data_IF_769535224600
#
_entry.id   IF_769535224600
#
_cell.length_a   1.000
_cell.length_b   1.000
_cell.length_c   1.000
_cell.angle_alpha   90.00
_cell.angle_beta   90.00
_cell.angle_gamma   90.00
#
_symmetry.space_group_name_H-M   'P 1'
#
loop_
_entity.id
_entity.type
_entity.pdbx_description
1 polymer ?
#
# COMPACT_ATOMS: atom_id res chain seq x y z
N UNK A 1 -16.54 18.49 4.77
CA UNK A 1 -17.51 18.27 3.49
C UNK A 1 -17.09 17.58 2.28
N UNK A 2 -16.00 18.20 1.79
CA UNK A 2 -15.72 17.98 0.50
C UNK A 2 -15.14 16.64 0.31
N UNK A 3 -14.52 15.84 1.45
CA UNK A 3 -14.01 14.27 0.96
C UNK A 3 -15.75 13.67 1.49
N UNK A 4 -16.79 13.84 2.29
CA UNK A 4 -17.56 13.20 2.51
C UNK A 4 -18.31 13.46 0.68
N UNK A 5 -18.36 14.63 -0.22
CA UNK A 5 -19.13 14.66 -1.37
C UNK A 5 -18.16 13.25 -2.04
N UNK A 6 -17.13 13.46 -2.18
CA UNK A 6 -16.40 12.06 -2.78
C UNK A 6 -16.97 11.20 -2.83
N UNK A 7 -17.09 10.34 -1.69
CA UNK A 7 -17.34 9.07 -1.17
C UNK A 7 -19.14 8.69 -1.01
N UNK A 8 -19.61 9.88 -1.71
CA UNK A 8 -21.55 9.91 -2.24
C UNK A 8 -21.87 8.74 -2.91
N UNK A 9 -22.99 8.14 -2.41
CA UNK A 9 -23.55 6.37 -2.32
C UNK A 9 -22.51 5.17 -1.61
N UNK A 10 -21.80 5.67 -0.97
CA UNK A 10 -21.09 4.50 0.02
C UNK A 10 -21.94 4.44 1.04
N UNK A 11 -21.70 3.08 1.95
CA UNK A 11 -22.38 2.70 3.06
C UNK A 11 -21.23 2.33 3.74
N UNK A 12 -21.18 3.03 4.93
CA UNK A 12 -19.83 2.48 6.35
C UNK A 12 -20.25 1.17 7.14
N UNK A 13 -19.69 0.79 7.16
CA UNK A 13 -20.42 -0.61 8.05
C UNK A 13 -19.12 -0.42 9.34
N UNK A 14 -20.07 0.16 10.20
CA UNK A 14 -19.01 0.45 11.40
C UNK A 14 -19.04 -0.86 12.72
N UNK A 15 -19.71 -2.05 11.96
CA UNK A 15 -19.38 -3.55 12.89
C UNK A 15 -18.84 -4.29 12.32
N UNK A 16 -18.08 -4.28 11.74
CA UNK A 16 -16.79 -4.81 10.62
C UNK A 16 -15.43 -5.30 11.92
N UNK A 17 -14.83 -6.46 11.39
CA UNK A 17 -14.01 -6.96 12.26
C UNK A 17 -13.31 -7.94 11.47
N UNK A 18 -12.19 -7.68 11.36
CA UNK A 18 -11.11 -8.99 10.70
C UNK A 18 -10.77 -10.30 10.96
N UNK A 19 -10.81 -11.07 10.13
CA UNK A 19 -10.76 -12.76 10.75
C UNK A 19 -9.73 -12.87 11.19
N UNK A 20 -8.36 -11.66 11.22
CA UNK A 20 -6.89 -12.24 11.49
C UNK A 20 -6.24 -11.02 12.00
N UNK A 21 -5.33 -11.05 13.18
CA UNK A 21 -4.70 -10.14 13.67
C UNK A 21 -3.65 -9.60 12.50
N UNK A 22 -2.94 -10.03 11.73
CA UNK A 22 -2.45 -9.89 10.73
C UNK A 22 -2.98 -10.03 9.09
N UNK A 23 -2.10 -9.21 8.49
CA UNK A 23 -2.74 -9.31 6.93
C UNK A 23 -2.63 -10.77 6.47
N UNK A 24 -1.60 -11.19 6.96
CA UNK A 24 -1.53 -12.89 5.91
C UNK A 24 -2.25 -13.79 6.50
N UNK A 25 -3.01 -13.52 7.32
CA UNK A 25 -4.58 -14.45 7.85
C UNK A 25 -5.84 -13.73 7.58
N UNK A 26 -6.15 -12.10 7.54
CA UNK A 26 -6.78 -11.33 7.28
C UNK A 26 -7.23 -11.56 5.95
N UNK A 27 -6.37 -11.47 4.93
CA UNK A 27 -6.61 -11.15 3.60
C UNK A 27 -6.89 -12.54 2.91
N UNK A 28 -6.65 -13.80 3.17
CA UNK A 28 -7.12 -14.63 2.38
C UNK A 28 -8.54 -15.15 3.19
N UNK A 29 -8.65 -14.71 4.26
CA UNK A 29 -11.02 -14.64 4.39
C UNK A 29 -11.29 -13.85 4.02
N UNK A 30 -10.94 -12.65 3.53
CA UNK A 30 -11.25 -11.74 2.58
C UNK A 30 -11.40 -11.98 1.05
N UNK A 31 -10.35 -12.48 0.23
CA UNK A 31 -10.13 -12.89 -0.92
C UNK A 31 -11.21 -14.52 -0.98
N UNK A 32 -10.98 -15.33 -0.02
CA UNK A 32 -11.51 -16.57 -0.23
C UNK A 32 -12.70 -17.27 0.59
N UNK A 33 -13.19 -16.09 1.18
CA UNK A 33 -14.52 -15.97 2.37
C UNK A 33 -14.06 -17.44 3.26
N UNK A 34 -14.89 -17.65 4.06
CA UNK A 34 -15.13 -18.37 5.17
C UNK A 34 -14.04 -19.90 5.12
N UNK A 35 -13.88 -20.67 4.08
CA UNK A 35 -13.06 -21.51 4.16
C UNK A 35 -11.25 -21.09 3.88
N UNK A 36 -11.29 -20.16 4.13
CA UNK A 36 -9.43 -19.27 4.17
C UNK A 36 -9.71 -18.75 5.47
N UNK A 37 -10.54 -18.54 6.36
CA UNK A 37 -10.59 -18.11 7.86
C UNK A 37 -9.47 -18.58 8.21
N UNK A 38 -8.61 -18.53 9.47
CA UNK A 38 -7.38 -19.12 10.08
C UNK A 38 -8.32 -20.88 10.85
N UNK A 39 -9.27 -21.11 11.14
CA UNK A 39 -9.35 -22.27 11.58
C UNK A 39 -9.87 -23.63 10.95
N UNK A 40 -10.39 -22.67 9.15
CA UNK A 40 -10.30 -24.00 8.66
C UNK A 40 -8.93 -24.13 7.65
N UNK A 41 -8.38 -22.74 7.18
CA UNK A 41 -7.47 -23.21 6.35
C UNK A 41 -6.01 -24.14 7.64
N UNK A 42 -6.21 -24.14 8.94
CA UNK A 42 -5.42 -24.62 10.10
C UNK A 42 -6.07 -26.54 9.95
N UNK A 43 -7.28 -26.96 9.10
CA UNK A 43 -7.42 -28.25 9.09
C UNK A 43 -7.21 -29.19 8.01
N UNK A 44 -6.41 -27.59 6.93
CA UNK A 44 -5.69 -28.94 5.83
C UNK A 44 -4.21 -28.66 6.43
N UNK A 45 -4.11 -29.42 7.49
CA UNK A 45 -2.38 -29.78 7.70
C UNK A 45 -1.16 -30.21 6.65
N UNK A 46 -1.52 -31.16 5.70
CA UNK A 46 -0.42 -31.29 4.52
C UNK A 46 -0.46 -30.26 3.38
N UNK A 47 -1.21 -29.20 3.70
CA UNK A 47 -0.73 -28.07 2.60
C UNK A 47 0.16 -27.17 3.12
N UNK A 48 0.98 -26.60 2.55
CA UNK A 48 1.90 -25.30 2.88
C UNK A 48 1.08 -24.21 2.63
N UNK A 49 1.08 -22.93 4.05
CA UNK A 49 0.69 -22.27 4.11
C UNK A 49 0.36 -21.09 3.25
N UNK A 50 1.76 -21.26 2.07
CA UNK A 50 2.00 -20.11 1.07
C UNK A 50 0.73 -20.46 -0.04
N UNK A 51 0.71 -21.94 -0.18
CA UNK A 51 -0.10 -22.47 -0.90
C UNK A 51 -1.96 -22.25 -1.10
N UNK A 52 -2.21 -22.28 0.29
CA UNK A 52 -3.11 -21.99 0.69
C UNK A 52 -3.71 -19.70 0.53
N UNK A 53 -2.73 -19.31 1.07
CA UNK A 53 -2.37 -17.87 1.08
C UNK A 53 -2.97 -17.64 -0.82
N UNK A 54 -1.72 -17.87 -1.80
CA UNK A 54 -1.95 -18.42 -3.06
C UNK A 54 -3.39 -18.63 -3.78
N UNK A 55 -4.29 -19.58 -3.18
CA UNK A 55 -4.96 -20.06 -3.75
C UNK A 55 -6.06 -18.76 -3.22
N UNK A 56 -6.15 -18.60 -2.34
CA UNK A 56 -7.30 -17.62 -1.69
C UNK A 56 -7.20 -16.43 -3.00
N UNK A 57 -5.59 -16.15 -2.71
CA UNK A 57 -5.74 -14.76 -3.86
C UNK A 57 -6.21 -14.62 -5.20
N UNK A 58 -6.18 -15.70 -5.42
CA UNK A 58 -6.36 -16.31 -7.41
C UNK A 58 -8.06 -16.48 -7.24
N UNK A 59 -8.90 -16.91 -6.15
CA UNK A 59 -10.32 -16.75 -5.70
C UNK A 59 -11.39 -15.93 -6.56
N UNK A 60 -11.22 -14.88 -6.07
CA UNK A 60 -12.11 -13.27 -6.67
C UNK A 60 -11.52 -13.10 -8.44
N UNK A 61 -9.80 -13.36 -8.32
CA UNK A 61 -9.51 -12.87 -9.90
C UNK A 61 -10.04 -13.88 -10.63
N UNK A 62 -9.69 -15.34 -10.83
CA UNK A 62 -10.00 -15.82 -11.42
C UNK A 62 -11.32 -16.35 -11.96
N UNK A 63 -12.31 -16.50 -10.53
CA UNK A 63 -13.65 -16.47 -10.86
C UNK A 63 -14.37 -15.58 -11.88
N UNK A 64 -14.28 -14.23 -11.79
CA UNK A 64 -13.88 -13.21 -12.67
C UNK A 64 -13.81 -13.70 -14.02
N UNK A 65 -12.28 -13.70 -14.43
CA UNK A 65 -11.54 -14.06 -15.39
C UNK A 65 -12.61 -15.00 -16.46
N UNK A 66 -12.72 -16.62 -15.71
CA UNK A 66 -13.10 -17.02 -15.85
C UNK A 66 -15.09 -16.72 -16.46
N UNK A 67 -15.48 -15.65 -16.00
CA UNK A 67 -16.73 -15.28 -16.15
C UNK A 67 -16.75 -14.21 -17.18
N UNK A 68 -15.63 -13.88 -17.43
CA UNK A 68 -15.64 -13.07 -19.38
C UNK A 68 -15.33 -11.60 -18.31
N UNK A 69 -14.74 -11.44 -17.79
CA UNK A 69 -14.41 -10.31 -16.98
C UNK A 69 -12.66 -9.74 -18.07
N UNK A 70 -12.60 -8.40 -17.93
CA UNK A 70 -11.46 -8.06 -18.35
C UNK A 70 -11.06 -7.33 -16.81
N UNK A 71 -9.88 -8.54 -16.23
CA UNK A 71 -9.49 -8.50 -14.70
C UNK A 71 -7.90 -8.17 -15.09
N UNK A 72 -7.73 -7.29 -13.67
CA UNK A 72 -7.13 -6.40 -13.14
C UNK A 72 -6.45 -6.47 -11.93
N UNK A 73 -4.96 -7.10 -11.73
CA UNK A 73 -4.92 -7.00 -10.28
C UNK A 73 -3.47 -6.01 -10.11
N UNK A 74 -3.63 -5.66 -8.79
CA UNK A 74 -2.56 -4.63 -8.51
C UNK A 74 -1.60 -4.95 -7.11
N UNK A 75 -0.89 -5.16 -6.85
CA UNK A 75 -0.13 -5.29 -5.44
C UNK A 75 -0.37 -6.62 -5.23
N UNK A 76 -1.28 -7.54 -5.21
CA UNK A 76 -1.51 -8.82 -4.44
C UNK A 76 -0.74 -9.23 -3.37
N UNK A 77 -1.22 -8.89 -2.35
CA UNK A 77 -0.64 -8.86 -0.53
C UNK A 77 -0.50 -10.17 -0.67
N UNK A 78 1.45 -10.03 -0.16
CA UNK A 78 2.22 -11.52 0.18
C UNK A 78 2.46 -12.46 -1.17
N UNK A 79 1.85 -12.37 -2.39
CA UNK A 79 1.75 -13.45 -2.96
C UNK A 79 3.01 -14.08 -2.87
N UNK A 80 3.13 -15.39 -3.02
CA UNK A 80 4.34 -16.41 -2.68
C UNK A 80 5.17 -15.86 -1.42
N UNK A 81 4.18 -15.07 -0.40
CA UNK A 81 4.55 -14.53 0.80
C UNK A 81 5.99 -13.94 0.68
N UNK A 82 6.40 -12.99 -0.32
CA UNK A 82 7.04 -12.21 -0.61
C UNK A 82 6.48 -11.00 -0.51
N UNK A 83 7.81 -9.84 0.36
CA UNK A 83 7.17 -8.66 0.44
C UNK A 83 6.87 -7.46 -0.88
N UNK A 84 7.41 -7.84 -2.04
CA UNK A 84 7.00 -7.32 -2.98
C UNK A 84 6.46 -8.63 -3.62
N UNK A 85 5.23 -8.29 -4.15
CA UNK A 85 4.37 -9.68 -4.63
C UNK A 85 5.06 -10.54 -5.63
N UNK A 86 5.34 -11.68 -5.51
CA UNK A 86 5.64 -12.30 -7.14
C UNK A 86 4.19 -12.81 -7.49
N UNK A 87 3.96 -11.92 -8.75
CA UNK A 87 3.25 -11.75 -9.85
C UNK A 87 3.04 -13.11 -10.61
N UNK A 88 4.04 -14.26 -10.12
CA UNK A 88 3.90 -15.57 -10.72
C UNK A 88 2.78 -16.50 -10.55
N UNK A 89 2.13 -16.02 -9.32
CA UNK A 89 1.54 -16.90 -9.08
C UNK A 89 -0.10 -16.97 -9.93
N UNK A 90 0.02 -15.97 -10.48
CA UNK A 90 -0.90 -15.19 -11.84
C UNK A 90 -0.86 -16.13 -13.31
N UNK A 91 0.10 -16.77 -13.12
CA UNK A 91 1.21 -17.37 -14.53
C UNK A 91 0.38 -18.52 -15.45
N UNK A 92 -0.32 -18.97 -14.59
CA UNK A 92 -1.37 -20.11 -15.23
C UNK A 92 -2.97 -19.70 -15.99
N UNK A 93 -2.80 -17.72 -15.75
CA UNK A 93 -3.95 -17.05 -15.90
C UNK A 93 -3.14 -15.99 -17.01
N UNK A 94 -3.23 -16.27 -18.23
CA UNK A 94 -2.37 -15.14 -18.75
C UNK A 94 -3.22 -13.80 -18.96
N UNK A 95 -4.60 -13.90 -19.42
CA UNK A 95 -5.35 -12.83 -19.43
C UNK A 95 -5.72 -12.32 -18.25
N UNK A 96 -5.48 -12.41 -16.98
CA UNK A 96 -5.06 -11.63 -16.02
C UNK A 96 -4.19 -10.54 -15.77
N UNK A 97 -4.80 -9.60 -16.01
CA UNK A 97 -3.77 -7.83 -16.35
C UNK A 97 -3.22 -7.62 -14.50
N UNK A 98 -1.79 -7.91 -14.43
CA UNK A 98 -0.84 -7.81 -13.02
C UNK A 98 -0.04 -6.86 -13.12
N UNK A 99 0.06 -5.92 -12.09
CA UNK A 99 0.87 -5.00 -12.07
C UNK A 99 1.78 -4.70 -10.73
N UNK A 100 3.02 -4.78 -10.56
CA UNK A 100 2.95 -3.88 -9.28
C UNK A 100 3.53 -2.23 -9.07
N UNK A 101 2.62 -1.49 -8.43
CA UNK A 101 2.71 -0.45 -8.58
C UNK A 101 3.54 0.42 -7.38
N UNK A 102 3.67 -0.54 -6.00
CA UNK A 102 4.57 -0.30 -5.12
C UNK A 102 5.60 0.04 -5.19
N UNK A 103 6.30 1.67 -5.36
CA UNK A 103 7.63 2.23 -5.25
C UNK A 103 7.71 2.61 -7.15
N UNK A 104 6.68 2.47 -7.56
CA UNK A 104 7.12 2.44 -9.30
C UNK A 104 6.97 3.74 -9.86
N UNK A 105 6.15 5.00 -9.04
CA UNK A 105 6.48 5.78 -9.09
C UNK A 105 7.44 6.80 -8.20
N UNK A 106 8.23 7.75 -9.15
CA UNK A 106 9.59 8.63 -8.24
C UNK A 106 8.85 9.50 -7.23
N UNK A 107 9.03 9.76 -6.35
CA UNK A 107 9.33 10.90 -5.48
C UNK A 107 10.55 11.56 -5.03
N UNK A 108 10.21 13.48 -5.41
CA UNK A 108 10.97 14.39 -5.00
C UNK A 108 11.72 14.35 -3.90
N UNK A 109 11.12 13.34 -2.84
CA UNK A 109 11.33 13.77 -1.35
C UNK A 109 12.17 12.09 -1.04
N UNK A 110 12.45 11.21 -2.20
CA UNK A 110 13.71 10.38 -1.80
C UNK A 110 14.95 10.93 -2.44
N UNK A 111 16.18 10.98 -1.74
CA UNK A 111 17.47 11.53 -1.98
C UNK A 111 17.90 10.31 -3.54
N UNK A 112 18.30 10.86 -4.26
CA UNK A 112 18.92 10.54 -5.64
C UNK A 112 20.27 9.64 -5.26
N UNK A 113 20.66 10.13 -4.29
CA UNK A 113 21.97 9.72 -3.83
C UNK A 113 21.34 8.58 -3.00
N UNK A 114 20.49 7.84 -2.35
CA UNK A 114 20.02 6.85 -2.13
C UNK A 114 19.92 5.86 -3.42
N UNK A 115 18.70 5.87 -3.88
CA UNK A 115 18.63 5.41 -5.07
C UNK A 115 20.02 5.16 -5.93
N UNK A 116 21.31 5.86 -6.40
CA UNK A 116 22.50 5.85 -6.45
C UNK A 116 23.35 4.95 -5.95
N UNK A 117 23.42 4.46 -4.73
CA UNK A 117 23.62 3.75 -3.95
C UNK A 117 23.25 2.57 -3.80
N UNK A 118 22.27 2.05 -3.97
CA UNK A 118 21.51 1.00 -4.11
C UNK A 118 21.82 0.50 -5.51
N UNK A 119 21.34 1.04 -6.63
CA UNK A 119 22.03 0.61 -7.90
C UNK A 119 23.47 0.23 -7.87
N UNK A 120 24.53 1.09 -6.69
CA UNK A 120 25.76 0.76 -6.87
C UNK A 120 25.72 -0.68 -6.50
N UNK A 121 24.56 -0.86 -5.10
CA UNK A 121 25.29 -2.18 -4.60
C UNK A 121 24.84 -3.35 -4.95
N UNK A 122 23.06 -3.47 -6.00
CA UNK A 122 23.03 -4.20 -6.74
C UNK A 122 24.08 -4.71 -7.88
N UNK A 123 24.64 -4.13 -8.54
CA UNK A 123 25.77 -4.08 -9.27
C UNK A 123 26.78 -4.90 -8.84
N UNK A 124 27.28 -3.92 -7.51
CA UNK A 124 28.39 -5.52 -7.30
C UNK A 124 27.82 -6.51 -6.14
N UNK A 125 26.41 -6.91 -6.11
CA UNK A 125 26.36 -7.67 -5.46
C UNK A 125 25.91 -8.73 -6.92
N UNK A 126 25.57 -8.32 -7.89
CA UNK A 126 25.00 -9.49 -9.23
C UNK A 126 26.75 -9.62 -9.46
N UNK A 127 27.13 -8.80 -10.03
CA UNK A 127 29.24 -9.28 -10.46
C UNK A 127 29.56 -9.94 -9.41
N UNK A 128 29.59 -9.77 -8.21
CA UNK A 128 29.89 -11.15 -7.20
C UNK A 128 29.46 -12.45 -7.14
N UNK A 129 28.14 -12.44 -7.71
CA UNK A 129 26.99 -13.58 -7.94
C UNK A 129 27.70 -14.48 -9.13
N UNK A 130 27.48 -13.41 -10.36
CA UNK A 130 27.98 -13.71 -11.37
C UNK A 130 29.67 -14.40 -11.61
N UNK A 131 30.54 -13.98 -10.61
CA UNK A 131 31.81 -14.26 -10.70
C UNK A 131 32.21 -15.83 -9.83
N UNK A 132 33.35 -16.62 -10.68
CA UNK A 132 33.63 -17.91 -10.24
C UNK A 132 34.05 -17.91 -8.58
N UNK A 133 33.53 -19.04 -7.71
CA UNK A 133 33.37 -18.94 -6.30
C UNK A 133 35.13 -18.37 -5.87
N UNK A 134 36.09 -18.78 -6.64
CA UNK A 134 37.71 -18.44 -6.11
C UNK A 134 37.41 -16.32 -5.91
N UNK A 135 36.63 -15.94 -6.57
CA UNK A 135 36.59 -14.65 -6.62
C UNK A 135 35.57 -13.55 -6.27
N UNK A 136 34.72 -14.43 -5.78
CA UNK A 136 33.45 -13.94 -4.96
C UNK A 136 33.73 -13.18 -3.89
N UNK A 137 34.53 -13.92 -2.82
CA UNK A 137 35.46 -13.54 -1.42
C UNK A 137 36.15 -12.26 -1.62
N UNK A 138 36.93 -11.84 -2.78
CA UNK A 138 37.67 -10.37 -3.03
C UNK A 138 36.34 -9.47 -3.42
N UNK A 139 35.16 -9.96 -4.24
CA UNK A 139 34.27 -8.87 -4.67
C UNK A 139 33.42 -8.64 -3.41
N UNK A 140 33.09 -9.65 -2.57
CA UNK A 140 32.31 -9.63 -1.54
C UNK A 140 33.39 -8.41 -0.01
N UNK A 141 34.50 -8.49 -0.01
CA UNK A 141 35.13 -7.63 0.60
C UNK A 141 34.62 -7.61 1.83
N UNK A 142 34.26 -8.52 2.54
CA UNK A 142 33.23 -8.63 3.63
C UNK A 142 32.28 -7.59 3.72
N UNK A 143 31.72 -7.41 3.07
CA UNK A 143 30.68 -6.62 2.72
C UNK A 143 30.46 -5.31 2.71
N UNK A 144 31.80 -4.33 2.76
CA UNK A 144 32.30 -3.33 1.97
C UNK A 144 31.50 -2.45 1.17
N UNK A 145 31.32 -3.60 0.31
CA UNK A 145 30.55 -2.71 -0.76
C UNK A 145 29.05 -1.73 -0.84
N UNK A 146 28.25 -2.81 -0.13
CA UNK A 146 27.56 -2.82 0.45
C UNK A 146 26.94 -1.18 2.02
N UNK A 147 28.42 -1.18 2.49
CA UNK A 147 28.00 -0.03 3.18
C UNK A 147 27.90 1.46 2.46
N UNK A 148 27.06 1.79 3.41
CA UNK A 148 26.05 2.80 2.77
C UNK A 148 27.17 4.11 3.25
N UNK A 149 27.60 4.70 1.97
CA UNK A 149 28.76 5.56 1.88
C UNK A 149 27.90 6.99 2.40
N UNK A 150 26.68 6.87 2.87
CA UNK A 150 25.90 7.91 2.96
C UNK A 150 25.83 8.13 4.72
N UNK A 151 26.62 8.44 5.33
CA UNK A 151 26.64 8.81 6.72
C UNK A 151 26.43 10.41 6.61
N UNK A 152 25.59 10.84 5.97
CA UNK A 152 25.39 12.38 5.88
C UNK A 152 23.80 12.59 6.54
N UNK A 153 23.68 13.86 7.19
CA UNK A 153 22.14 14.44 7.57
C UNK A 153 20.92 13.96 6.92
N UNK A 154 21.39 13.26 5.63
CA UNK A 154 20.47 12.89 4.65
C UNK A 154 19.93 11.43 5.08
N UNK A 155 20.23 10.86 6.64
CA UNK A 155 19.63 9.66 6.46
C UNK A 155 18.37 9.61 7.10
N UNK A 156 17.86 10.65 7.43
CA UNK A 156 16.79 11.21 7.99
C UNK A 156 16.05 10.75 7.36
N UNK A 157 15.49 10.69 5.67
CA UNK A 157 14.83 10.69 5.09
C UNK A 157 14.56 9.45 4.95
N UNK A 158 14.81 8.35 5.46
CA UNK A 158 14.25 7.26 5.02
C UNK A 158 13.47 6.54 6.43
N UNK A 159 12.79 7.34 7.47
CA UNK A 159 12.15 7.36 8.57
C UNK A 159 11.78 8.26 8.85
N UNK A 160 10.67 8.32 9.37
CA UNK A 160 9.85 9.90 10.09
C UNK A 160 10.35 9.63 11.40
N UNK A 161 10.46 10.32 12.07
CA UNK A 161 10.89 10.66 14.07
C UNK A 161 9.56 11.41 14.34
N UNK A 162 8.58 11.01 14.92
CA UNK A 162 7.54 11.61 15.79
C UNK A 162 8.33 12.06 17.00
N UNK A 163 8.31 13.07 17.08
CA UNK A 163 9.10 14.17 18.45
C UNK A 163 7.58 14.47 19.14
N UNK A 164 6.41 14.08 19.00
CA UNK A 164 5.61 15.20 19.97
C UNK A 164 4.20 14.69 19.15
N UNK A 165 3.02 14.83 20.11
CA UNK A 165 1.80 14.37 19.35
C UNK A 165 1.41 15.10 17.83
N UNK A 166 2.24 16.07 17.46
CA UNK A 166 1.97 16.64 16.39
C UNK A 166 2.84 17.36 15.64
N UNK A 167 3.94 16.91 15.88
CA UNK A 167 5.35 17.13 15.48
C UNK A 167 6.05 15.90 14.88
N UNK A 168 6.80 16.08 13.45
CA UNK A 168 8.15 15.08 13.25
C UNK A 168 8.76 15.81 12.03
N UNK A 169 9.70 14.83 12.52
CA UNK A 169 10.57 15.11 11.02
C UNK A 169 11.06 13.93 10.35
N UNK A 170 11.61 14.28 9.00
CA UNK A 170 11.79 12.90 8.47
C UNK A 170 10.60 12.15 7.63
N UNK A 171 10.88 11.75 6.17
CA UNK A 171 9.38 11.19 5.81
C UNK A 171 9.90 9.60 5.81
N UNK A 172 8.79 8.74 5.94
CA UNK A 172 9.21 6.95 5.65
C UNK A 172 8.98 6.84 4.26
N UNK A 173 9.98 5.74 3.36
CA UNK A 173 10.29 5.72 2.03
C UNK A 173 9.06 4.47 1.88
N UNK A 174 8.79 3.94 2.86
CA UNK A 174 8.13 2.70 2.60
C UNK A 174 6.51 3.43 2.16
N UNK A 175 5.82 4.61 3.43
CA UNK A 175 5.20 5.03 3.05
C UNK A 175 4.86 6.23 1.88
N UNK A 176 5.92 6.91 0.94
CA UNK A 176 5.53 7.31 0.22
C UNK A 176 5.72 6.11 -1.20
N UNK A 177 6.34 5.24 -1.13
CA UNK A 177 6.21 4.27 -2.51
C UNK A 177 4.61 3.82 -2.77
N UNK A 178 3.84 3.46 -1.41
CA UNK A 178 2.23 3.36 -1.14
C UNK A 178 1.45 4.25 -2.11
N UNK A 179 2.20 5.70 -1.34
CA UNK A 179 1.02 6.82 -1.04
C UNK A 179 1.04 7.62 -2.83
N UNK A 180 2.64 7.31 -3.11
CA UNK A 180 2.34 7.83 -5.11
C UNK A 180 1.78 7.02 -5.76
N UNK A 181 1.44 5.50 -5.36
CA UNK A 181 0.87 4.43 -6.60
C UNK A 181 -0.92 5.33 -6.08
N UNK A 182 -1.20 5.41 -5.17
CA UNK A 182 -2.86 6.26 -4.59
C UNK A 182 -2.88 7.58 -5.61
N UNK A 183 -1.72 8.83 -5.62
CA UNK A 183 -1.69 9.79 -6.46
C UNK A 183 -1.95 9.82 -7.72
N UNK A 184 -1.17 8.38 -7.92
CA UNK A 184 -1.06 8.19 -10.14
C UNK A 184 -2.71 7.37 -10.48
N UNK A 185 -3.54 7.26 -9.28
CA UNK A 185 -4.81 6.17 -9.76
C UNK A 185 -5.38 7.05 -10.94
N UNK A 186 -5.43 8.35 -11.28
CA UNK A 186 -6.38 9.18 -12.15
C UNK A 186 -5.23 9.02 -13.31
N UNK A 187 -4.10 9.29 -13.55
CA UNK A 187 -3.05 8.74 -14.71
C UNK A 187 -3.07 7.06 -15.23
N UNK A 188 -3.23 6.63 -14.73
CA UNK A 188 -2.79 5.02 -14.66
C UNK A 188 -3.80 4.17 -15.10
N UNK A 189 -5.27 5.14 -14.70
CA UNK A 189 -6.50 4.32 -14.66
C UNK A 189 -7.45 4.77 -16.19
N UNK A 190 -7.01 3.31 -16.75
CA UNK A 190 -7.73 3.81 -18.84
C UNK A 190 -9.30 3.44 -18.19
N UNK A 191 -10.07 4.02 -18.70
CA UNK A 191 -11.55 4.04 -19.30
C UNK A 191 -11.78 3.51 -20.76
N UNK A 192 -12.59 2.41 -21.08
CA UNK A 192 -13.20 2.43 -22.63
C UNK A 192 -14.58 1.91 -22.72
N UNK A 193 -14.69 2.16 -24.07
CA UNK A 193 -16.13 1.64 -24.25
C UNK A 193 -16.85 0.60 -25.15
N UNK A 194 -15.69 -0.30 -24.54
CA UNK A 194 -15.99 -1.83 -25.30
C UNK A 194 -17.06 -2.46 -24.67
N UNK A 195 -17.44 -1.93 -23.65
CA UNK A 195 -19.13 -2.90 -22.76
C UNK A 195 -18.81 -3.96 -22.36
N UNK A 196 -17.46 -4.18 -22.30
CA UNK A 196 -17.04 -5.51 -21.52
C UNK A 196 -17.15 -5.07 -19.94
N UNK A 197 -17.16 -5.75 -18.96
CA UNK A 197 -17.00 -5.84 -17.52
C UNK A 197 -16.09 -5.50 -17.09
N UNK A 198 -15.32 -5.64 -16.26
CA UNK A 198 -13.65 -5.41 -15.81
C UNK A 198 -14.29 -5.62 -14.19
N UNK A 199 -12.92 -6.28 -13.75
CA UNK A 199 -12.77 -6.71 -12.20
C UNK A 199 -11.18 -6.06 -12.08
N UNK A 200 -11.30 -5.00 -11.22
CA UNK A 200 -10.34 -4.40 -10.38
C UNK A 200 -10.11 -5.06 -8.90
N UNK A 201 -9.02 -5.83 -8.68
CA UNK A 201 -8.35 -5.98 -7.41
C UNK A 201 -6.99 -5.28 -7.10
N UNK A 202 -7.24 -4.41 -5.79
CA UNK A 202 -5.68 -3.31 -6.18
C UNK A 202 -5.49 -3.46 -3.96
N UNK A 203 -3.99 -3.83 -3.98
CA UNK A 203 -4.31 -3.76 -2.74
C UNK A 203 -3.06 -2.41 -2.53
N UNK A 204 -2.91 -1.50 -0.97
CA UNK A 204 -1.91 -0.07 -1.15
C UNK A 204 -1.71 -0.11 0.41
N UNK A 205 -0.25 -0.24 0.54
CA UNK A 205 0.46 -0.09 1.93
C UNK A 205 0.74 0.79 2.65
N UNK A 206 -0.25 2.32 2.24
CA UNK A 206 -0.13 3.99 2.56
C UNK A 206 -0.59 3.87 4.15
N UNK A 207 -1.26 2.99 4.81
CA UNK A 207 -1.61 2.42 5.84
C UNK A 207 -1.24 2.31 6.84
N UNK A 208 0.11 1.28 6.18
CA UNK A 208 0.57 0.59 7.25
C UNK A 208 1.59 0.96 7.58
N UNK A 209 2.13 2.07 7.43
CA UNK A 209 3.19 2.27 8.26
C UNK A 209 2.70 4.11 8.45
N UNK A 210 2.12 4.27 9.48
CA UNK A 210 1.66 5.58 9.62
C UNK A 210 2.27 6.85 10.04
N UNK A 211 2.44 8.01 9.03
CA UNK A 211 3.27 9.29 9.61
C UNK A 211 2.57 10.08 9.98
N UNK A 212 3.18 11.36 10.71
CA UNK A 212 2.34 12.28 10.37
C UNK A 212 2.77 13.38 9.07
N UNK A 213 1.53 13.89 8.82
CA UNK A 213 1.51 14.78 7.53
C UNK A 213 1.06 15.95 7.83
N UNK A 214 1.49 17.18 6.72
CA UNK A 214 0.90 18.47 7.20
C UNK A 214 -0.23 18.64 7.25
N UNK A 215 -1.45 19.34 7.91
CA UNK A 215 -2.38 19.75 7.92
C UNK A 215 -2.21 21.35 7.20
N UNK A 216 -3.88 21.70 6.57
CA UNK A 216 -4.86 20.77 6.73
C UNK A 216 -4.98 20.04 5.55
N UNK A 217 -4.07 19.83 4.52
CA UNK A 217 -4.31 19.16 2.85
C UNK A 217 -3.38 17.56 3.63
N UNK A 218 -2.85 17.37 4.45
CA UNK A 218 -2.33 16.12 4.98
C UNK A 218 -1.14 15.67 3.64
N UNK A 219 -0.28 16.48 3.11
CA UNK A 219 0.39 16.34 2.37
C UNK A 219 1.69 16.02 3.13
N UNK A 220 2.46 15.40 2.17
CA UNK A 220 3.68 14.84 2.58
C UNK A 220 4.89 15.86 2.92
N UNK A 221 5.58 16.34 3.87
CA UNK A 221 6.70 17.36 4.70
C UNK A 221 7.50 16.25 4.96
N UNK A 222 9.08 16.88 5.20
CA UNK A 222 9.94 16.43 5.55
C UNK A 222 9.79 16.89 7.03
N UNK A 223 9.12 18.07 7.47
CA UNK A 223 8.97 18.56 8.59
C UNK A 223 7.50 19.10 8.84
N UNK A 224 6.62 18.39 9.54
CA UNK A 224 5.34 18.91 10.05
C UNK A 224 5.26 19.51 11.14
N UNK A 225 4.02 20.37 11.33
CA UNK A 225 3.84 20.81 12.73
C UNK A 225 2.27 21.20 12.78
N UNK A 226 1.39 20.56 13.40
CA UNK A 226 0.32 20.33 13.45
C UNK A 226 -0.68 21.18 14.72
N UNK A 227 0.33 21.66 15.85
CA UNK A 227 0.45 21.87 16.92
C UNK A 227 -1.52 23.00 16.76
N UNK A 228 -0.55 23.94 16.04
CA UNK A 228 -1.85 24.94 15.83
C UNK A 228 -3.26 24.48 15.21
N UNK A 229 -3.16 23.81 14.34
CA UNK A 229 -4.30 23.54 13.43
C UNK A 229 -5.00 22.11 14.25
N UNK A 230 -4.27 21.21 14.98
CA UNK A 230 -4.87 19.81 15.54
C UNK A 230 -6.22 20.75 17.23
N UNK A 231 -5.36 21.68 17.33
CA UNK A 231 -5.77 22.42 18.65
C UNK A 231 -7.32 23.28 18.00
N UNK A 232 -6.97 24.03 17.07
CA UNK A 232 -7.98 24.65 16.58
C UNK A 232 -9.22 23.55 15.85
N UNK A 233 -8.81 22.72 14.85
CA UNK A 233 -9.80 21.90 14.60
C UNK A 233 -9.99 20.34 15.51
N UNK A 234 -9.85 20.44 16.91
CA UNK A 234 -10.08 18.98 17.55
C UNK A 234 -11.30 18.45 17.73
N UNK A 235 -12.02 19.25 17.41
CA UNK A 235 -14.01 18.82 17.20
C UNK A 235 -13.93 17.73 15.55
N UNK A 236 -12.98 17.35 15.19
CA UNK A 236 -12.78 16.57 14.27
C UNK A 236 -12.81 15.14 14.59
N UNK A 237 -12.40 15.45 15.42
CA UNK A 237 -12.48 13.23 16.17
C UNK A 237 -13.64 13.57 16.97
N UNK A 238 -14.52 14.20 16.74
CA UNK A 238 -15.89 13.82 17.46
C UNK A 238 -16.76 13.11 16.37
N UNK A 239 -17.00 11.99 16.55
CA UNK A 239 -17.92 10.89 15.78
C UNK A 239 -19.33 10.72 16.36
N UNK A 240 -20.59 11.04 15.58
CA UNK A 240 -21.79 10.40 16.87
C UNK A 240 -22.22 11.67 17.97
N UNK A 241 -21.01 12.28 18.67
CA UNK A 241 -20.97 12.95 19.67
C UNK A 241 -19.93 12.07 20.90
N UNK A 242 -19.31 11.41 20.33
CA UNK A 242 -18.22 10.63 21.12
C UNK A 242 -16.77 11.64 20.54
N UNK A 243 -16.08 11.54 21.51
CA UNK A 243 -14.88 11.61 21.24
C UNK A 243 -14.09 10.92 21.31
N UNK A 244 -13.13 10.44 19.95
CA UNK A 244 -12.10 9.64 20.29
C UNK A 244 -10.58 10.48 20.83
N UNK A 245 -10.37 9.61 21.63
CA UNK A 245 -8.92 10.12 22.93
C UNK A 245 -7.68 10.37 21.96
N UNK A 246 -7.29 11.49 21.68
CA UNK A 246 -5.92 11.47 20.72
C UNK A 246 -4.97 12.16 21.49
N UNK A 247 -3.64 11.61 21.92
CA UNK A 247 -2.58 11.73 23.11
C UNK A 247 -1.27 11.59 22.34
N UNK A 248 -1.56 10.45 21.65
CA UNK A 248 -0.31 9.82 21.22
C UNK A 248 0.19 10.12 19.23
N UNK A 249 1.16 10.45 19.32
CA UNK A 249 2.08 10.74 17.78
C UNK A 249 1.51 9.76 17.16
N UNK A 250 1.08 8.35 17.17
CA UNK A 250 1.00 7.28 16.63
C UNK A 250 -0.11 7.56 15.87
N UNK A 251 -1.29 7.61 17.27
CA UNK A 251 -3.16 7.75 16.91
C UNK A 251 -2.64 9.25 15.48
N UNK A 252 -2.23 10.36 15.93
CA UNK A 252 -2.29 10.69 14.97
C UNK A 252 -1.79 10.91 13.41
N UNK A 253 -0.79 10.07 13.53
CA UNK A 253 -0.28 9.20 12.57
C UNK A 253 -1.18 8.41 11.43
N UNK A 254 -1.62 7.46 12.30
CA UNK A 254 -2.61 6.46 11.67
C UNK A 254 -3.84 7.77 10.86
N UNK A 255 -4.06 8.72 11.79
CA UNK A 255 -5.51 9.12 11.09
C UNK A 255 -4.89 10.38 9.72
N UNK A 256 -3.63 10.80 9.96
CA UNK A 256 -3.16 11.49 8.91
C UNK A 256 -3.07 10.51 7.81
N UNK A 257 -2.25 9.44 8.20
CA UNK A 257 -2.46 8.67 6.81
C UNK A 257 -3.48 7.74 6.32
N UNK A 258 -4.55 7.96 6.77
CA UNK A 258 -5.86 7.30 6.32
C UNK A 258 -6.48 8.50 5.79
N UNK A 259 -6.70 10.12 6.19
CA UNK A 259 -7.32 10.83 5.91
C UNK A 259 -6.37 11.16 4.34
N UNK A 260 -4.88 11.30 4.37
CA UNK A 260 -4.24 11.48 2.85
C UNK A 260 -4.90 9.73 1.99
N UNK A 261 -4.78 8.59 2.21
CA UNK A 261 -5.18 7.92 1.71
C UNK A 261 -7.01 7.89 1.04
N UNK A 262 -7.82 8.47 1.80
CA UNK A 262 -8.83 8.57 1.71
C UNK A 262 -8.99 10.10 0.47
N UNK A 263 -8.50 11.14 0.69
CA UNK A 263 -8.15 11.88 -0.30
C UNK A 263 -7.98 11.63 -1.62
N UNK A 264 -7.01 10.42 -1.74
CA UNK A 264 -6.35 10.29 -2.97
C UNK A 264 -7.02 9.38 -3.92
N UNK A 265 -8.11 8.22 -2.79
CA UNK A 265 -9.08 8.06 -3.42
C UNK A 265 -10.61 8.68 -4.09
N UNK A 266 -10.63 9.92 -3.42
CA UNK A 266 -11.87 10.53 -3.60
C UNK A 266 -11.61 11.79 -4.64
N UNK A 267 -9.88 12.22 -4.67
CA UNK A 267 -9.77 12.66 -6.43
C UNK A 267 -9.86 11.23 -7.69
N UNK A 268 -9.66 10.14 -7.16
CA UNK A 268 -9.75 9.14 -8.19
C UNK A 268 -11.36 8.84 -8.39
N UNK A 269 -11.96 8.86 -7.41
CA UNK A 269 -13.51 8.54 -7.97
C UNK A 269 -14.23 10.18 -8.12
N UNK A 270 -13.58 11.30 -8.38
CA UNK A 270 -14.13 12.40 -9.43
C UNK A 270 -13.23 12.12 -10.89
N UNK A 271 -12.21 11.68 -11.01
CA UNK A 271 -11.73 11.13 -12.19
C UNK A 271 -12.59 10.08 -12.62
N UNK A 272 -13.39 9.14 -11.71
CA UNK A 272 -14.43 8.27 -12.46
C UNK A 272 -15.70 9.08 -12.78
N UNK A 273 -16.38 9.83 -11.80
CA UNK A 273 -17.57 10.30 -12.42
C UNK A 273 -16.87 11.69 -13.53
N UNK A 274 -16.02 12.21 -13.65
CA UNK A 274 -16.16 13.36 -15.04
C UNK A 274 -15.53 12.42 -16.17
N UNK A 275 -15.20 10.83 -15.95
CA UNK A 275 -15.12 9.76 -17.25
C UNK A 275 -16.19 9.20 -17.74
N UNK A 276 -17.73 9.22 -16.45
CA UNK A 276 -19.10 9.07 -16.58
C UNK A 276 -18.76 6.98 -16.21
N UNK A 277 -18.11 6.69 -15.51
CA UNK A 277 -17.35 5.12 -14.97
C UNK A 277 -18.04 4.87 -13.84
N UNK A 278 -18.49 6.12 -13.23
CA UNK A 278 -18.36 6.00 -11.21
C UNK A 278 -19.73 5.05 -10.77
N UNK A 279 -20.97 5.77 -11.94
CA UNK A 279 -22.65 5.01 -11.44
C UNK A 279 -22.56 3.80 -12.08
N UNK A 280 -21.85 3.04 -12.30
CA UNK A 280 -21.80 2.50 -13.14
C UNK A 280 -20.70 0.95 -12.62
N UNK A 281 -19.77 1.53 -11.32
CA UNK A 281 -18.57 0.91 -10.59
C UNK A 281 -19.14 0.62 -9.20
N UNK A 282 -19.36 -1.10 -9.14
CA UNK A 282 -19.10 -0.81 -7.83
C UNK A 282 -18.13 -1.07 -7.05
N UNK A 283 -17.73 -0.48 -5.91
CA UNK A 283 -16.66 0.09 -4.85
C UNK A 283 -16.72 -0.42 -3.92
N UNK A 284 -15.56 -1.15 -3.32
CA UNK A 284 -15.43 -2.44 -2.27
C UNK A 284 -14.28 -1.62 -1.52
N UNK A 285 -14.29 -0.87 -0.34
CA UNK A 285 -12.90 -0.19 0.55
C UNK A 285 -13.46 -1.22 1.63
N UNK A 286 -11.83 -1.78 1.92
CA UNK A 286 -12.14 -2.53 3.58
C UNK A 286 -10.41 -2.77 3.44
N UNK A 287 -10.05 -2.58 4.76
CA UNK A 287 -8.90 -3.03 6.03
C UNK A 287 -9.00 -4.53 5.93
N UNK A 288 -7.72 -5.16 6.06
CA UNK A 288 -7.77 -6.31 6.23
C UNK A 288 -7.47 -6.89 7.96
#
# INVERSE_FOLDING_TARGET
PELQAQFDGFTAYTNVVSTGAYTNFGTPALMGGYEYTIDQINLRKDEKLVDKHNEALKMMPVLFDQNGFDVTVFDPIYANYQWVPDLSVFSDYPDIHRYITFGAFESDMIPKNWISANMRNFFGYSLMKACPVTVQSILYDNGNYNRSTVQTEEENYVEQTISGPHTATGMDATFLKGYHALTHLPTITQTTKSGDNTFLFMTNDTTHSPVLLQAPDYSVSGTVDNTEYDSENADRFTVDGKSIVMEEGDQFAHYDSNMASLMQLGKWFDYMRKNGVYDNTRIILVAD
#
